data_IF_383070858228
#
_entry.id   IF_383070858228
#
_cell.length_a   1.000
_cell.length_b   1.000
_cell.length_c   1.000
_cell.angle_alpha   90.00
_cell.angle_beta   90.00
_cell.angle_gamma   90.00
#
_symmetry.space_group_name_H-M   'P 1'
#
loop_
_entity.id
_entity.type
_entity.pdbx_description
1 polymer ?
#
# COMPACT_ATOMS: atom_id res chain seq x y z
N UNK A 1 -0.56 3.02 -18.55
CA UNK A 1 -1.95 2.41 -16.87
C UNK A 1 -1.89 0.92 -17.33
N UNK A 2 -1.88 0.23 -15.95
CA UNK A 2 -1.99 -1.26 -15.63
C UNK A 2 -3.14 -1.32 -16.37
N UNK A 3 -3.59 -2.30 -17.16
CA UNK A 3 -4.64 -2.81 -17.49
C UNK A 3 -5.17 -3.99 -16.41
N UNK A 4 -5.11 -4.06 -15.75
CA UNK A 4 -5.19 -4.64 -14.11
C UNK A 4 -6.21 -3.94 -13.14
N UNK A 5 -7.51 -5.00 -13.06
CA UNK A 5 -8.23 -4.15 -11.73
C UNK A 5 -7.81 -4.31 -10.78
N UNK A 6 -8.27 -3.12 -10.01
CA UNK A 6 -7.23 -3.25 -8.66
C UNK A 6 -7.63 -4.03 -7.32
N UNK A 7 -8.77 -4.91 -7.71
CA UNK A 7 -8.88 -5.59 -6.53
C UNK A 7 -7.67 -6.97 -7.23
N UNK A 8 -7.79 -6.83 -8.54
CA UNK A 8 -6.76 -8.56 -8.55
C UNK A 8 -5.31 -7.99 -8.45
N UNK A 9 -4.88 -6.45 -8.52
CA UNK A 9 -3.45 -6.63 -8.14
C UNK A 9 -3.47 -6.57 -7.08
N UNK A 10 -4.18 -6.02 -6.16
CA UNK A 10 -4.43 -6.10 -4.18
C UNK A 10 -4.19 -7.76 -3.77
N UNK A 11 -4.64 -8.57 -4.35
CA UNK A 11 -5.12 -10.35 -4.00
C UNK A 11 -3.87 -10.84 -5.00
N UNK A 12 -3.56 -10.07 -5.58
CA UNK A 12 -2.03 -10.80 -6.48
C UNK A 12 -0.71 -10.20 -5.24
N UNK A 13 -0.94 -8.77 -4.97
CA UNK A 13 0.23 -8.67 -3.76
C UNK A 13 0.14 -8.97 -2.44
N UNK A 14 -0.70 -9.61 -2.05
CA UNK A 14 -1.08 -9.99 -0.93
C UNK A 14 -0.55 -11.92 -1.15
N UNK A 15 -0.98 -12.13 -1.85
CA UNK A 15 -0.85 -13.80 -2.47
C UNK A 15 0.50 -13.87 -2.58
N UNK A 16 1.51 -12.84 -2.21
CA UNK A 16 3.24 -13.14 -3.22
C UNK A 16 3.60 -12.19 -2.03
N UNK A 17 3.28 -12.08 -0.97
CA UNK A 17 3.77 -11.51 0.56
C UNK A 17 4.40 -10.43 0.10
N UNK A 18 3.93 -9.54 -0.51
CA UNK A 18 4.37 -8.08 -0.98
C UNK A 18 3.84 -6.91 -0.19
N UNK A 19 2.69 -7.35 0.28
CA UNK A 19 1.49 -6.39 1.64
C UNK A 19 0.73 -7.08 2.20
N UNK A 20 0.26 -6.84 3.48
CA UNK A 20 -0.72 -7.55 4.62
C UNK A 20 -1.44 -6.47 4.99
N UNK A 21 -2.34 -7.00 5.42
CA UNK A 21 -3.32 -5.86 6.55
C UNK A 21 -3.51 -6.05 7.90
N UNK A 22 -3.56 -5.17 8.70
CA UNK A 22 -3.64 -5.33 10.00
C UNK A 22 -4.55 -6.03 11.22
N UNK A 23 -6.18 -5.39 9.53
CA UNK A 23 -7.56 -5.68 10.69
C UNK A 23 -8.41 -5.54 9.60
N UNK A 24 -9.43 -5.73 9.50
CA UNK A 24 -10.18 -5.93 8.73
C UNK A 24 -10.66 -4.75 8.17
N UNK A 25 -10.65 -4.05 7.07
CA UNK A 25 -10.84 -2.97 6.63
C UNK A 25 -9.70 -1.43 6.74
N UNK A 26 -8.56 -2.06 7.46
CA UNK A 26 -6.80 -1.68 7.60
C UNK A 26 -6.60 -1.18 6.17
N UNK A 27 -6.12 -0.04 6.31
CA UNK A 27 -5.39 0.35 4.77
C UNK A 27 -4.27 -1.38 4.65
N UNK A 28 -3.65 -1.50 3.16
CA UNK A 28 -2.41 -2.43 3.00
C UNK A 28 -1.16 -1.59 3.59
N UNK A 29 -0.64 -3.00 4.34
CA UNK A 29 0.85 -2.40 4.17
C UNK A 29 1.54 -3.08 3.66
N UNK A 30 3.20 -2.53 3.20
CA UNK A 30 4.06 -3.63 2.46
C UNK A 30 4.96 -4.33 3.61
N UNK A 31 5.41 -5.21 3.31
CA UNK A 31 6.28 -5.95 4.05
C UNK A 31 8.14 -4.94 4.27
N UNK A 32 8.40 -5.25 5.61
CA UNK A 32 9.55 -4.60 5.67
C UNK A 32 10.42 -5.23 4.65
N UNK A 33 10.60 -6.21 3.93
CA UNK A 33 11.63 -7.03 3.37
C UNK A 33 11.57 -6.04 1.79
N UNK A 34 10.58 -5.93 1.20
CA UNK A 34 10.21 -5.43 0.40
C UNK A 34 10.31 -3.27 0.43
N UNK A 35 10.71 -2.92 1.31
CA UNK A 35 10.56 -1.20 1.87
C UNK A 35 12.32 -1.60 1.53
N UNK A 36 12.79 -2.35 2.24
CA UNK A 36 14.24 -2.58 3.13
C UNK A 36 14.76 -2.84 1.16
N UNK A 37 14.34 -3.28 0.21
CA UNK A 37 15.06 -3.69 -1.45
C UNK A 37 14.47 -2.69 -2.00
N UNK A 38 13.67 -1.92 -1.53
CA UNK A 38 13.13 -0.37 -2.58
C UNK A 38 12.33 -1.05 -3.38
N UNK A 39 11.77 -2.08 -3.21
CA UNK A 39 10.33 -2.60 -4.15
C UNK A 39 9.19 -1.82 -4.01
N UNK A 40 9.16 -1.30 -2.31
CA UNK A 40 7.92 -0.74 -2.34
C UNK A 40 8.06 0.34 -0.94
N UNK A 41 7.28 1.30 -0.85
CA UNK A 41 7.32 2.53 -0.06
C UNK A 41 6.34 2.83 0.65
N UNK A 42 6.40 3.42 2.23
CA UNK A 42 4.98 3.51 2.83
C UNK A 42 5.22 4.71 4.06
N UNK A 43 4.84 5.84 2.92
CA UNK A 43 4.87 7.27 3.98
C UNK A 43 3.69 7.59 4.43
N UNK A 44 3.85 7.84 5.68
CA UNK A 44 2.61 8.52 6.18
C UNK A 44 1.85 9.80 5.77
N UNK A 45 0.73 9.44 5.63
CA UNK A 45 0.06 11.13 4.20
C UNK A 45 -1.00 11.61 5.70
N UNK A 46 -1.41 12.23 5.40
CA UNK A 46 -2.29 12.96 5.93
C UNK A 46 -3.83 13.53 5.33
N UNK A 47 -4.96 12.88 5.79
CA UNK A 47 -6.03 12.76 4.45
C UNK A 47 -6.91 13.90 5.63
N UNK A 48 -7.49 14.80 5.31
CA UNK A 48 -8.44 15.92 5.78
C UNK A 48 -9.73 14.79 5.80
N UNK A 49 -10.70 14.40 6.67
CA UNK A 49 -11.69 13.97 6.72
C UNK A 49 -12.87 15.01 6.36
N UNK A 50 -14.21 13.99 5.86
CA UNK A 50 -15.46 15.68 6.04
C UNK A 50 -16.16 16.27 6.97
N UNK A 51 -15.82 15.49 8.39
CA UNK A 51 -16.00 16.13 9.30
C UNK A 51 -14.69 16.98 10.08
N UNK A 52 -13.55 17.61 9.04
CA UNK A 52 -12.80 18.61 9.18
C UNK A 52 -11.42 18.34 9.86
N UNK A 53 -11.39 17.01 10.56
CA UNK A 53 -10.35 16.76 11.20
C UNK A 53 -8.53 15.93 10.40
N UNK A 54 -7.85 15.72 10.78
CA UNK A 54 -7.18 15.46 10.13
C UNK A 54 -6.60 13.87 10.38
N UNK A 55 -6.20 12.83 9.41
CA UNK A 55 -6.13 11.66 9.58
C UNK A 55 -4.93 11.34 8.97
N UNK A 56 -3.53 10.65 9.96
CA UNK A 56 -2.34 10.46 9.16
C UNK A 56 -3.02 8.72 9.19
N UNK A 57 -2.44 8.24 7.83
CA UNK A 57 -2.31 7.46 7.54
C UNK A 57 -1.33 6.76 6.86
N UNK A 58 -0.62 5.38 6.74
CA UNK A 58 0.75 4.72 6.21
C UNK A 58 -0.15 4.60 4.30
N UNK A 59 0.32 5.26 3.38
CA UNK A 59 0.56 4.76 2.18
C UNK A 59 0.99 4.25 1.57
N UNK A 60 0.61 3.16 0.93
CA UNK A 60 1.70 2.04 0.71
C UNK A 60 1.45 2.17 -1.20
N UNK A 61 2.63 2.37 -1.36
CA UNK A 61 3.05 2.60 -2.98
C UNK A 61 4.29 1.17 -3.54
N UNK A 62 4.23 1.39 -4.96
CA UNK A 62 5.11 0.46 -5.46
C UNK A 62 6.09 1.23 -5.92
N UNK A 63 7.39 1.28 -5.83
CA UNK A 63 8.48 2.24 -6.69
C UNK A 63 8.25 1.42 -8.17
N UNK A 64 9.38 2.24 -8.99
CA UNK A 64 9.62 1.98 -10.13
C UNK A 64 10.59 0.53 -10.15
N UNK A 65 11.23 0.48 -9.31
CA UNK A 65 12.56 -0.72 -9.01
C UNK A 65 11.02 -1.78 -8.55
N UNK A 66 10.10 -1.69 -7.77
CA UNK A 66 9.13 -3.14 -7.64
C UNK A 66 8.54 -3.06 -8.98
N UNK A 67 8.53 -2.14 -10.20
CA UNK A 67 7.54 -2.76 -10.98
C UNK A 67 8.79 -2.78 -12.20
N UNK A 68 9.73 -3.38 -12.48
CA UNK A 68 10.28 -3.19 -13.19
C UNK A 68 10.92 -5.21 -13.21
#
# INVERSE_FOLDING_TARGET
MLEVRPKDLTDYLRKHDWVYRRAPGAPLLPYQDKIKKGFMDCPAITIQRPDGTDKVLPSTKITSRGLA
#
